data_IF_287803928927
#
_entry.id   IF_287803928927
#
_cell.length_a   1.000
_cell.length_b   1.000
_cell.length_c   1.000
_cell.angle_alpha   90.00
_cell.angle_beta   90.00
_cell.angle_gamma   90.00
#
_symmetry.space_group_name_H-M   'P 1'
#
loop_
_entity.id
_entity.type
_entity.pdbx_description
1 polymer ?
#
# COMPACT_ATOMS: atom_id res chain seq x y z
N UNK A 1 -5.61 -15.31 5.28
CA UNK A 1 -6.30 -14.05 5.50
C UNK A 1 -5.96 -12.84 4.98
N UNK A 2 -7.07 -11.82 5.04
CA UNK A 2 -7.57 -10.78 4.18
C UNK A 2 -8.10 -9.48 5.74
N UNK A 3 -6.92 -8.86 5.60
CA UNK A 3 -6.62 -7.61 6.67
C UNK A 3 -6.98 -6.29 5.97
N UNK A 4 -8.02 -5.35 5.83
CA UNK A 4 -7.45 -4.09 5.24
C UNK A 4 -7.07 -3.24 6.07
N UNK A 5 -6.23 -3.14 7.11
CA UNK A 5 -5.50 -2.41 7.95
C UNK A 5 -3.80 -2.69 8.08
N UNK A 6 -3.42 -2.13 9.42
CA UNK A 6 -2.09 -2.61 9.40
C UNK A 6 -2.45 -3.77 10.65
N UNK A 7 -1.40 -4.91 10.64
CA UNK A 7 -1.56 -6.03 10.94
C UNK A 7 -0.24 -6.00 11.72
N UNK A 8 -0.69 -6.47 13.33
CA UNK A 8 0.19 -6.15 14.77
C UNK A 8 0.86 -7.14 15.02
N UNK A 9 2.48 -7.24 14.80
CA UNK A 9 3.04 -8.39 15.80
C UNK A 9 2.06 -9.43 16.78
N UNK A 10 0.91 -9.29 17.84
CA UNK A 10 -0.02 -9.82 18.55
C UNK A 10 -0.97 -10.77 17.26
N UNK A 11 -1.63 -10.02 16.24
CA UNK A 11 -1.96 -10.84 15.37
C UNK A 11 -1.51 -11.79 14.26
N UNK A 12 0.10 -11.46 13.97
CA UNK A 12 0.85 -12.53 13.33
C UNK A 12 1.25 -13.70 14.24
N UNK A 13 1.62 -13.41 15.41
CA UNK A 13 1.19 -14.54 16.19
C UNK A 13 0.76 -15.26 16.52
N UNK A 14 -1.07 -14.66 16.38
CA UNK A 14 -1.79 -15.78 17.08
C UNK A 14 -2.32 -15.98 15.85
N UNK A 15 -2.02 -15.63 14.22
CA UNK A 15 -2.55 -16.39 12.74
C UNK A 15 -0.94 -17.44 12.73
N UNK A 16 0.38 -17.24 13.21
CA UNK A 16 0.29 -18.50 13.51
C UNK A 16 0.60 -19.92 14.43
N UNK A 17 -0.05 -19.52 15.58
CA UNK A 17 -0.29 -20.27 16.45
C UNK A 17 -2.01 -20.90 15.76
N UNK A 18 -2.44 -20.38 15.34
CA UNK A 18 -3.90 -20.94 14.68
C UNK A 18 -3.50 -21.76 13.27
N UNK A 19 -2.05 -21.60 12.75
CA UNK A 19 -1.71 -22.57 11.48
C UNK A 19 -2.14 -21.66 10.41
N UNK A 20 -2.28 -20.17 10.44
CA UNK A 20 -3.03 -19.61 9.28
C UNK A 20 -1.26 -19.77 8.27
N UNK A 21 -1.67 -20.12 7.10
CA UNK A 21 -0.32 -20.02 5.79
C UNK A 21 0.04 -18.96 5.53
N UNK A 22 -1.19 -17.38 5.01
CA UNK A 22 -0.46 -16.19 4.96
C UNK A 22 -1.44 -15.36 5.32
N UNK A 23 -0.86 -13.82 5.67
CA UNK A 23 -1.53 -12.85 5.86
C UNK A 23 -1.51 -11.58 4.11
N UNK A 24 -2.88 -11.04 4.22
CA UNK A 24 -2.59 -9.74 3.31
C UNK A 24 -2.94 -8.66 3.91
N UNK A 25 -2.16 -7.73 4.03
CA UNK A 25 -2.69 -6.15 4.41
C UNK A 25 -2.45 -5.30 4.19
N UNK A 26 -2.98 -4.10 4.48
CA UNK A 26 -2.67 -2.98 4.02
C UNK A 26 -1.14 -2.54 4.56
N UNK A 27 -0.99 -2.34 6.05
CA UNK A 27 0.70 -2.17 6.19
C UNK A 27 0.75 -3.61 7.56
N UNK A 28 2.43 -3.14 7.86
CA UNK A 28 2.96 -3.70 9.32
C UNK A 28 4.08 -2.74 9.91
N UNK A 29 4.47 -2.52 10.86
CA UNK A 29 5.55 -2.04 11.32
C UNK A 29 6.62 -2.87 11.14
N UNK A 30 7.95 -2.45 10.75
CA UNK A 30 9.14 -3.08 10.82
C UNK A 30 9.16 -3.69 11.96
N UNK A 31 9.63 -2.86 12.94
CA UNK A 31 9.96 -3.80 14.12
C UNK A 31 9.18 -4.58 14.44
N UNK A 32 7.42 -5.11 14.34
CA UNK A 32 7.10 -6.13 14.69
C UNK A 32 7.47 -7.25 14.00
N UNK A 33 7.95 -6.88 12.65
CA UNK A 33 8.33 -8.22 11.38
C UNK A 33 9.82 -8.45 11.88
N UNK A 34 10.44 -7.65 12.20
CA UNK A 34 12.15 -8.11 12.71
C UNK A 34 11.49 -8.89 14.33
N UNK A 35 10.72 -8.63 14.54
CA UNK A 35 10.61 -9.32 16.02
C UNK A 35 10.03 -10.58 15.84
N UNK A 36 8.70 -10.35 15.05
CA UNK A 36 8.63 -12.15 14.07
C UNK A 36 9.63 -12.74 13.97
N UNK A 37 10.32 -12.43 12.97
CA UNK A 37 11.20 -13.15 12.38
C UNK A 37 12.56 -13.64 13.54
N UNK A 38 12.83 -12.86 14.22
CA UNK A 38 14.07 -12.48 15.02
C UNK A 38 15.27 -12.21 14.69
N UNK A 39 15.25 -11.80 12.91
CA UNK A 39 16.16 -11.13 12.38
C UNK A 39 15.51 -9.82 11.78
N UNK A 40 16.82 -9.04 10.80
CA UNK A 40 16.07 -8.07 10.49
C UNK A 40 16.30 -8.80 8.94
N UNK A 41 15.42 -7.53 8.01
CA UNK A 41 15.09 -8.12 6.68
C UNK A 41 16.35 -7.66 6.38
N UNK A 42 17.28 -7.82 5.63
CA UNK A 42 18.35 -7.44 5.13
C UNK A 42 18.23 -7.08 3.87
N UNK A 43 18.53 -5.47 3.17
CA UNK A 43 18.42 -5.49 2.51
C UNK A 43 16.92 -5.21 1.31
N UNK A 44 15.90 -5.59 1.74
CA UNK A 44 14.68 -5.41 1.20
C UNK A 44 14.49 -6.65 0.71
N UNK A 45 15.08 -8.26 0.66
CA UNK A 45 15.34 -9.44 0.41
C UNK A 45 14.40 -10.04 1.05
N UNK A 46 13.42 -11.17 0.59
CA UNK A 46 12.86 -11.86 1.13
C UNK A 46 12.49 -13.00 0.61
N UNK A 47 11.85 -14.24 1.39
CA UNK A 47 11.29 -15.57 0.65
C UNK A 47 12.42 -16.62 1.10
N UNK A 48 13.35 -16.37 2.17
CA UNK A 48 14.48 -17.48 2.68
C UNK A 48 14.36 -17.36 4.09
N UNK A 49 13.06 -16.72 4.89
CA UNK A 49 12.77 -16.71 6.24
C UNK A 49 11.94 -18.24 6.73
N UNK A 50 12.55 -18.93 7.60
CA UNK A 50 11.96 -20.13 8.23
C UNK A 50 10.63 -19.75 9.27
N UNK A 51 9.72 -19.54 8.42
CA UNK A 51 8.51 -18.78 9.09
C UNK A 51 7.40 -19.46 8.32
N UNK A 52 6.33 -20.18 9.30
CA UNK A 52 5.79 -20.46 8.34
C UNK A 52 4.46 -20.09 7.79
N UNK A 53 4.64 -18.93 8.08
CA UNK A 53 3.69 -17.72 7.69
C UNK A 53 4.27 -16.53 6.12
N UNK A 54 3.38 -16.61 5.38
CA UNK A 54 3.56 -15.49 4.53
C UNK A 54 2.70 -14.63 5.06
N UNK A 55 3.52 -13.18 4.88
CA UNK A 55 2.98 -11.78 4.70
C UNK A 55 3.35 -10.76 3.83
N UNK A 56 1.96 -10.63 3.08
CA UNK A 56 2.12 -9.95 1.65
C UNK A 56 1.65 -8.19 2.45
N UNK A 57 2.48 -7.22 2.31
CA UNK A 57 1.40 -5.46 2.53
C UNK A 57 1.56 -5.49 1.14
N UNK A 58 0.49 -4.98 1.42
CA UNK A 58 -0.07 -4.00 -0.39
C UNK A 58 0.38 -2.60 -0.31
N UNK A 59 0.47 -1.60 1.18
CA UNK A 59 0.68 -0.35 0.82
C UNK A 59 1.87 -0.21 1.49
N UNK A 60 3.02 -1.29 2.27
CA UNK A 60 4.14 -1.19 3.04
C UNK A 60 4.14 -0.81 4.14
N UNK A 61 5.44 -0.49 4.55
CA UNK A 61 5.17 -0.38 5.96
C UNK A 61 4.65 1.25 6.83
N UNK A 62 4.30 0.54 8.17
CA UNK A 62 3.49 1.71 8.80
C UNK A 62 1.80 1.35 8.79
N UNK A 63 1.20 2.23 9.09
CA UNK A 63 -0.30 2.08 9.70
C UNK A 63 -1.03 2.79 8.69
N UNK A 64 -0.85 1.83 7.52
CA UNK A 64 -1.69 2.44 6.37
C UNK A 64 -2.88 1.01 6.08
N UNK A 65 -3.79 1.41 5.81
CA UNK A 65 -4.99 1.30 5.35
C UNK A 65 -4.86 0.78 3.83
N UNK A 66 -5.51 -0.62 3.37
CA UNK A 66 -5.31 -1.38 2.45
C UNK A 66 -6.66 -0.48 1.08
N UNK A 67 -6.32 -0.30 0.24
CA UNK A 67 -6.97 0.52 -0.97
C UNK A 67 -8.30 -0.33 -1.26
N UNK A 68 -9.63 0.57 -0.29
CA UNK A 68 -10.83 -0.08 -0.83
C UNK A 68 -11.44 -0.82 -1.75
N UNK A 69 -10.51 -0.26 -3.21
CA UNK A 69 -10.66 -1.18 -4.07
C UNK A 69 -10.00 -2.77 -4.41
N UNK A 70 -9.19 -2.71 -3.83
CA UNK A 70 -8.09 -4.01 -3.36
C UNK A 70 -9.06 -4.90 -2.24
N UNK A 71 -9.24 -4.06 -1.34
CA UNK A 71 -9.63 -4.94 -0.15
C UNK A 71 -11.14 -5.52 -0.53
N UNK A 72 -11.63 -4.74 -1.38
CA UNK A 72 -13.25 -5.28 -1.76
C UNK A 72 -12.71 -6.81 -2.76
N UNK A 73 -11.88 -6.43 -3.31
CA UNK A 73 -11.56 -7.57 -4.23
C UNK A 73 -11.19 -8.37 -3.90
N UNK A 74 -10.26 -8.75 -2.75
CA UNK A 74 -9.53 -9.59 -2.25
C UNK A 74 -10.85 -10.71 -1.29
N UNK A 75 -11.60 -9.28 -0.57
CA UNK A 75 -13.07 -9.86 0.05
C UNK A 75 -14.23 -10.68 -0.83
N UNK A 76 -14.21 -9.96 -2.25
CA UNK A 76 -15.19 -11.09 -3.07
C UNK A 76 -13.80 -12.32 -3.44
N UNK A 77 -13.14 -12.72 -3.36
CA UNK A 77 -12.24 -13.90 -3.00
C UNK A 77 -12.90 -14.39 -1.53
N UNK A 78 -13.13 -14.58 -0.94
CA UNK A 78 -13.83 -15.09 0.63
C UNK A 78 -14.60 -16.37 0.77
N UNK A 79 -13.53 -17.87 1.13
CA UNK A 79 -13.89 -19.23 0.59
C UNK A 79 -13.02 -19.40 -0.07
N UNK A 80 -12.27 -19.06 -0.92
CA UNK A 80 -11.82 -19.72 -2.44
C UNK A 80 -10.04 -19.84 -1.55
N UNK A 81 -9.37 -20.68 -2.87
CA UNK A 81 -7.97 -21.16 -2.40
C UNK A 81 -7.33 -20.05 -2.93
N UNK A 82 -6.60 -19.68 -2.25
CA UNK A 82 -5.23 -18.74 -3.22
C UNK A 82 -4.22 -19.10 -2.85
N UNK A 83 -3.11 -19.07 -3.38
CA UNK A 83 -1.43 -19.02 -2.97
C UNK A 83 -0.99 -17.41 -3.47
N UNK A 84 -0.06 -17.23 -2.01
CA UNK A 84 0.15 -16.52 -2.27
C UNK A 84 2.29 -16.67 -2.05
N UNK A 85 3.01 -15.46 -2.70
CA UNK A 85 4.18 -15.48 -2.67
C UNK A 85 4.85 -14.40 -2.08
N UNK A 86 5.69 -14.63 -0.58
CA UNK A 86 5.52 -13.56 -0.41
C UNK A 86 7.20 -12.71 -0.79
N UNK A 87 7.89 -13.75 -1.54
CA UNK A 87 9.59 -13.09 -1.94
C UNK A 87 9.59 -12.07 -2.61
N UNK A 88 10.09 -11.22 -2.28
CA UNK A 88 10.84 -9.66 -2.53
C UNK A 88 12.30 -9.51 -3.07
N UNK A 89 12.18 -9.12 -4.29
CA UNK A 89 13.99 -8.55 -4.74
C UNK A 89 14.04 -7.66 -5.42
N UNK A 90 14.64 -6.10 -4.48
CA UNK A 90 14.81 -4.91 -4.99
C UNK A 90 15.77 -4.51 -6.09
N UNK A 91 16.27 -5.65 -6.23
CA UNK A 91 17.90 -5.29 -7.28
C UNK A 91 17.95 -6.41 -8.32
N UNK A 92 18.59 -6.67 -9.10
CA UNK A 92 18.94 -7.59 -10.50
C UNK A 92 18.32 -8.32 -10.05
N UNK A 93 16.85 -8.61 -10.86
CA UNK A 93 16.19 -10.40 -10.79
C UNK A 93 15.35 -9.81 -10.16
N UNK A 94 14.71 -8.49 -10.17
CA UNK A 94 13.80 -7.38 -9.35
C UNK A 94 12.41 -9.15 -9.24
N UNK A 95 11.94 -9.64 -7.77
CA UNK A 95 11.21 -10.42 -7.67
C UNK A 95 10.23 -9.69 -6.72
N UNK A 96 8.55 -9.69 -7.33
CA UNK A 96 7.30 -9.01 -6.27
C UNK A 96 6.75 -10.02 -5.46
N UNK A 97 6.04 -9.95 -4.26
CA UNK A 97 5.34 -10.12 -4.05
C UNK A 97 3.69 -10.42 -4.82
N UNK A 98 3.45 -11.83 -5.03
CA UNK A 98 2.11 -12.10 -5.47
C UNK A 98 1.36 -12.98 -4.86
N UNK A 99 -0.04 -12.27 -5.29
CA UNK A 99 -1.38 -13.52 -4.67
C UNK A 99 -1.66 -13.81 -5.99
N UNK A 100 -2.32 -15.01 -5.96
CA UNK A 100 -2.57 -15.63 -7.08
C UNK A 100 -4.01 -16.54 -7.24
N UNK A 101 -5.02 -15.91 -7.12
CA UNK A 101 -6.35 -15.92 -7.24
C UNK A 101 -6.60 -17.03 -8.18
N UNK A 102 -7.00 -18.60 -8.50
CA UNK A 102 -7.33 -19.10 -9.59
C UNK A 102 -8.95 -18.81 -10.40
N UNK A 103 -9.08 -18.37 -11.11
CA UNK A 103 -10.27 -18.12 -12.00
C UNK A 103 -11.30 -19.22 -12.17
N UNK A 104 -12.60 -19.35 -12.16
CA UNK A 104 -13.24 -20.57 -12.58
C UNK A 104 -13.64 -20.17 -13.74
N UNK A 105 -13.94 -21.67 -14.97
CA UNK A 105 -14.07 -21.39 -16.00
C UNK A 105 -14.93 -21.01 -16.61
N UNK A 106 -16.57 -20.13 -15.73
CA UNK A 106 -17.49 -19.27 -16.03
C UNK A 106 -16.87 -17.76 -15.51
N UNK A 107 -15.79 -17.24 -14.99
CA UNK A 107 -15.91 -16.01 -14.56
C UNK A 107 -15.10 -15.22 -16.29
N UNK A 108 -15.76 -14.04 -15.68
CA UNK A 108 -15.11 -12.96 -17.30
C UNK A 108 -13.38 -13.14 -17.42
N UNK A 109 -13.31 -12.71 -18.32
CA UNK A 109 -11.83 -12.69 -18.34
C UNK A 109 -11.47 -11.44 -17.97
N UNK A 110 -10.77 -11.70 -16.73
CA UNK A 110 -9.80 -10.74 -15.85
C UNK A 110 -10.85 -9.26 -15.44
N UNK A 111 -12.06 -10.13 -14.46
CA UNK A 111 -12.07 -8.93 -13.29
C UNK A 111 -11.20 -7.95 -12.96
N UNK A 112 -9.92 -8.07 -12.93
CA UNK A 112 -8.86 -6.92 -12.11
C UNK A 112 -8.51 -6.24 -13.01
N UNK A 113 -8.80 -6.30 -14.70
CA UNK A 113 -8.68 -5.62 -15.48
C UNK A 113 -9.62 -4.73 -15.41
N UNK A 114 -10.94 -4.82 -15.41
CA UNK A 114 -11.99 -4.04 -15.04
C UNK A 114 -11.48 -3.46 -13.75
N UNK A 115 -11.13 -3.54 -12.87
CA UNK A 115 -10.69 -2.64 -11.87
C UNK A 115 -9.45 -1.75 -11.82
N UNK A 116 -8.69 -2.44 -12.53
CA UNK A 116 -7.50 -1.10 -13.04
C UNK A 116 -7.72 -0.49 -13.58
N UNK A 117 -9.04 -0.64 -14.87
CA UNK A 117 -9.37 0.28 -15.68
C UNK A 117 -10.14 1.31 -15.00
N UNK A 118 -10.76 0.83 -14.05
CA UNK A 118 -11.44 2.23 -13.40
C UNK A 118 -10.15 2.71 -12.15
N UNK A 119 -9.46 2.40 -11.70
CA UNK A 119 -8.57 3.25 -11.02
C UNK A 119 -7.81 4.04 -11.72
N UNK A 120 -7.40 3.69 -13.19
CA UNK A 120 -6.69 4.14 -14.25
C UNK A 120 -7.51 5.68 -14.77
N UNK A 121 -8.84 5.52 -14.82
CA UNK A 121 -10.11 6.27 -14.53
C UNK A 121 -9.84 7.19 -13.85
N UNK A 122 -9.97 7.14 -12.44
CA UNK A 122 -9.70 7.36 -11.65
C UNK A 122 -8.74 8.21 -10.96
N UNK A 123 -7.82 7.80 -11.80
CA UNK A 123 -6.19 8.75 -11.47
C UNK A 123 -6.49 9.81 -12.11
N UNK A 124 -7.29 10.96 -11.50
CA UNK A 124 -8.10 12.06 -11.75
C UNK A 124 -6.48 13.12 -11.90
N UNK A 125 -5.93 14.64 -12.03
CA UNK A 125 -5.13 15.46 -12.16
C UNK A 125 -5.78 15.58 -10.16
N UNK A 126 -4.49 16.29 -10.07
CA UNK A 126 -4.87 16.77 -8.53
C UNK A 126 -5.64 18.17 -8.58
N UNK A 127 -6.41 17.85 -8.67
CA UNK A 127 -7.45 19.22 -8.50
C UNK A 127 -7.94 19.49 -7.04
N UNK A 128 -8.47 20.96 -7.41
CA UNK A 128 -8.76 21.26 -5.56
C UNK A 128 -10.05 20.62 -5.52
N UNK A 129 -10.37 20.29 -4.35
CA UNK A 129 -11.29 19.15 -3.90
C UNK A 129 -10.87 18.22 -4.23
N UNK A 130 -9.45 17.13 -4.58
CA UNK A 130 -9.15 15.90 -4.94
C UNK A 130 -9.05 15.31 -3.64
N UNK A 131 -9.28 13.93 -3.33
CA UNK A 131 -8.15 13.30 -2.24
C UNK A 131 -6.95 12.74 -2.37
N UNK A 132 -5.98 13.20 -2.11
CA UNK A 132 -4.54 12.90 -2.18
C UNK A 132 -3.98 12.24 -1.49
N UNK A 133 -2.48 11.70 -1.48
CA UNK A 133 -1.59 10.49 -0.56
C UNK A 133 -0.24 11.08 -0.86
N UNK A 134 0.40 11.81 0.47
CA UNK A 134 1.50 12.43 -0.29
C UNK A 134 2.44 10.56 -0.04
N UNK A 135 2.79 10.55 -0.84
CA UNK A 135 3.84 9.67 -1.98
C UNK A 135 5.83 9.88 -1.26
N UNK A 136 5.76 11.02 -0.67
CA UNK A 136 7.30 11.70 -0.36
C UNK A 136 7.35 12.32 1.20
N UNK A 137 8.29 11.78 1.68
CA UNK A 137 9.13 12.52 3.21
C UNK A 137 9.23 14.10 2.86
N UNK A 138 8.99 14.51 4.10
CA UNK A 138 8.86 14.17 5.52
C UNK A 138 7.30 13.59 5.75
N UNK A 139 6.42 13.65 4.79
CA UNK A 139 4.83 13.55 5.29
C UNK A 139 4.37 12.85 4.40
N UNK A 140 5.35 11.43 4.23
CA UNK A 140 4.98 9.89 3.69
C UNK A 140 3.81 9.13 4.14
N UNK A 141 2.97 9.10 3.39
CA UNK A 141 1.85 8.12 4.11
C UNK A 141 0.27 8.84 4.26
N UNK A 142 0.39 10.33 4.73
CA UNK A 142 -0.51 11.32 4.74
C UNK A 142 -1.37 11.47 3.76
N UNK A 143 -2.77 11.41 3.88
CA UNK A 143 -3.79 11.87 3.54
C UNK A 143 -4.56 13.17 3.55
N UNK A 144 -4.98 13.74 2.47
CA UNK A 144 -5.87 15.25 2.75
C UNK A 144 -6.33 15.13 1.49
N UNK A 145 -6.69 16.53 1.65
CA UNK A 145 -7.74 17.21 0.08
C UNK A 145 -6.85 18.46 -0.45
N UNK A 146 -6.75 18.14 -1.36
CA UNK A 146 -6.77 19.38 -2.02
C UNK A 146 -7.42 20.86 -2.06
N UNK A 147 -6.60 22.10 -1.57
CA UNK A 147 -8.16 22.45 -1.24
C UNK A 147 -7.47 24.15 -2.11
N UNK A 148 -5.92 24.38 -2.81
CA UNK A 148 -5.71 25.22 -3.41
C UNK A 148 -4.26 25.02 -4.46
N UNK A 149 -4.36 25.56 -5.46
CA UNK A 149 -3.27 24.92 -6.70
C UNK A 149 -3.06 26.76 -7.03
N UNK A 150 -1.87 26.80 -6.83
CA UNK A 150 -0.94 28.15 -7.17
C UNK A 150 -1.05 28.35 -8.82
N UNK A 151 -0.79 29.07 -9.36
CA UNK A 151 -0.75 29.28 -10.47
C UNK A 151 1.05 29.22 -10.57
N UNK A 152 1.62 29.92 -9.92
CA UNK A 152 3.13 29.82 -9.67
C UNK A 152 3.82 29.16 -8.63
N UNK A 153 4.92 28.20 -8.76
CA UNK A 153 5.73 27.85 -8.37
C UNK A 153 5.90 27.91 -6.86
N UNK A 154 5.74 26.92 -5.92
CA UNK A 154 6.09 26.80 -4.40
C UNK A 154 7.60 26.90 -4.60
N UNK A 155 8.01 28.04 -3.35
CA UNK A 155 9.71 27.72 -3.28
C UNK A 155 9.55 27.00 -1.87
N UNK A 156 10.17 25.90 -1.97
CA UNK A 156 10.81 25.17 -0.44
C UNK A 156 11.68 25.24 -0.17
N UNK A 157 12.27 24.14 1.14
CA UNK A 157 13.42 24.97 2.18
C UNK A 157 14.79 24.24 1.21
N UNK A 158 14.40 23.59 0.33
CA UNK A 158 15.46 22.76 -0.27
C UNK A 158 15.82 24.28 -1.57
N UNK A 159 15.08 25.36 -1.64
CA UNK A 159 15.24 26.69 -2.60
C UNK A 159 14.18 26.41 -3.50
N UNK A 160 14.19 25.11 -4.12
CA UNK A 160 12.91 24.73 -5.37
C UNK A 160 12.23 25.15 -5.46
N UNK A 161 11.90 25.61 -6.50
CA UNK A 161 10.66 25.77 -7.25
C UNK A 161 10.26 25.29 -7.95
N UNK A 162 8.63 24.69 -7.38
CA UNK A 162 7.79 23.36 -7.74
C UNK A 162 6.40 23.91 -8.22
N UNK A 163 5.69 23.43 -9.44
CA UNK A 163 4.21 23.50 -8.96
C UNK A 163 3.92 22.69 -7.91
N UNK A 164 2.73 23.13 -7.13
CA UNK A 164 2.73 22.56 -6.06
C UNK A 164 1.28 22.60 -5.75
N UNK A 165 0.39 21.74 -5.06
CA UNK A 165 -0.78 22.26 -4.39
C UNK A 165 -1.14 22.21 -2.54
N UNK A 166 -1.42 22.78 -2.00
CA UNK A 166 -1.97 23.34 -0.90
C UNK A 166 -2.78 22.41 -0.67
N UNK A 167 -2.31 21.17 0.74
CA UNK A 167 -3.00 20.31 0.99
C UNK A 167 -3.60 20.48 2.49
N UNK A 168 -4.97 19.94 3.13
CA UNK A 168 -5.35 19.81 4.29
C UNK A 168 -5.15 18.60 4.32
N UNK A 169 -4.69 18.12 5.77
CA UNK A 169 -4.59 16.82 5.86
C UNK A 169 -5.59 16.77 6.78
N UNK A 170 -5.85 15.38 7.21
CA UNK A 170 -6.81 14.78 8.25
C UNK A 170 -6.56 14.98 9.47
N UNK A 171 -5.23 15.55 9.99
CA UNK A 171 -5.37 16.25 10.96
C UNK A 171 -5.42 18.03 11.55
N UNK A 172 -5.85 18.41 10.32
CA UNK A 172 -6.80 19.76 9.73
C UNK A 172 -5.36 20.66 9.84
N UNK A 173 -4.05 20.03 9.48
CA UNK A 173 -2.83 20.57 9.35
C UNK A 173 -2.77 21.12 7.67
N UNK A 174 -2.39 21.97 7.19
CA UNK A 174 -2.26 22.86 6.00
C UNK A 174 -0.72 22.97 5.89
N UNK A 175 -0.22 22.24 3.96
CA UNK A 175 1.28 21.91 3.83
C UNK A 175 0.65 22.18 1.90
N UNK A 176 2.12 23.23 1.42
CA UNK A 176 2.19 22.90 0.27
C UNK A 176 3.10 21.32 0.00
N UNK A 177 2.56 20.71 -1.20
CA UNK A 177 3.15 19.64 -1.57
C UNK A 177 3.49 19.59 -3.14
N UNK A 178 4.70 19.13 -3.25
CA UNK A 178 4.77 19.33 -4.99
C UNK A 178 4.04 18.47 -5.26
N UNK A 179 3.46 18.93 -6.99
CA UNK A 179 2.72 18.13 -7.47
C UNK A 179 2.65 16.56 -7.66
N UNK A 180 4.38 16.32 -7.64
CA UNK A 180 5.18 14.71 -8.25
C UNK A 180 5.21 14.15 -6.97
N UNK A 181 5.02 14.82 -6.10
CA UNK A 181 4.38 14.07 -4.85
C UNK A 181 3.07 13.65 -3.87
N UNK A 182 2.47 13.75 -4.97
CA UNK A 182 0.67 13.71 -4.86
C UNK A 182 0.48 12.97 -5.68
N UNK A 183 -0.27 11.51 -4.89
CA UNK A 183 -1.18 10.51 -5.54
C UNK A 183 -2.24 10.62 -5.53
N UNK A 184 -3.51 10.57 -6.38
CA UNK A 184 -4.84 11.39 -6.63
C UNK A 184 -5.76 9.93 -6.37
N UNK A 185 -6.90 10.17 -5.55
CA UNK A 185 -7.65 9.58 -5.56
C UNK A 185 -9.31 9.91 -5.64
#
# INVERSE_FOLDING_TARGET
MVGGGRVTLEAMRKALDEGVAGIVSGGADMEDLVSLLGRDIVVGITGQEELDLTIVLTEGFGSMPMAEDVFEFLRAAEGRTVSVNGSTQVRAGVVRPEIILPLDDDEPADPLEDLLARREAEKGEPTVGAKVRIVRNPKFGRWGTVVSMPSEPVRFETEALLPAAEVELDDGSRVFVPLANLEVF
#
